data_IF_821850068714
#
_entry.id   IF_821850068714
#
_cell.length_a   1.000
_cell.length_b   1.000
_cell.length_c   1.000
_cell.angle_alpha   90.00
_cell.angle_beta   90.00
_cell.angle_gamma   90.00
#
_symmetry.space_group_name_H-M   'P 1'
#
loop_
_entity.id
_entity.type
_entity.pdbx_description
1 polymer ?
#
# COMPACT_ATOMS: atom_id res chain seq x y z
N UNK A 1 -17.14 56.00 -20.78
CA UNK A 1 -16.49 54.80 -20.15
C UNK A 1 -16.99 53.74 -21.16
N UNK A 2 -16.48 52.81 -20.92
CA UNK A 2 -16.78 51.35 -21.24
C UNK A 2 -16.33 51.11 -20.15
N UNK A 3 -17.08 50.40 -19.22
CA UNK A 3 -17.11 49.90 -18.11
C UNK A 3 -16.49 47.83 -19.25
N UNK A 4 -15.42 47.64 -19.02
CA UNK A 4 -15.08 45.61 -19.25
C UNK A 4 -15.30 45.24 -18.38
N UNK A 5 -16.47 43.99 -18.30
CA UNK A 5 -16.49 42.59 -17.16
C UNK A 5 -15.65 41.91 -17.99
N UNK A 6 -14.73 41.57 -16.75
CA UNK A 6 -13.91 40.52 -16.60
C UNK A 6 -14.62 39.51 -15.99
N UNK A 7 -15.28 37.96 -16.97
CA UNK A 7 -15.85 37.16 -16.68
C UNK A 7 -14.46 36.03 -16.52
N UNK A 8 -14.33 35.77 -15.40
CA UNK A 8 -13.04 34.48 -14.59
C UNK A 8 -13.76 33.26 -14.56
N UNK A 9 -13.88 32.49 -15.30
CA UNK A 9 -14.45 31.04 -16.00
C UNK A 9 -13.24 30.38 -14.62
N UNK A 10 -13.32 29.79 -13.88
CA UNK A 10 -13.37 29.04 -12.68
C UNK A 10 -13.42 27.27 -13.58
N UNK A 11 -12.07 27.35 -14.06
CA UNK A 11 -11.91 25.86 -14.48
C UNK A 11 -11.71 24.71 -13.56
N UNK A 12 -13.35 24.23 -12.92
CA UNK A 12 -12.66 23.44 -11.83
C UNK A 12 -12.13 21.58 -12.73
N UNK A 13 -11.10 21.69 -12.60
CA UNK A 13 -10.32 20.27 -12.92
C UNK A 13 -11.06 19.38 -11.98
N UNK A 14 -11.96 18.44 -12.71
CA UNK A 14 -11.90 17.28 -12.11
C UNK A 14 -10.90 16.75 -11.94
N UNK A 15 -9.78 16.76 -11.26
CA UNK A 15 -8.51 15.92 -11.34
C UNK A 15 -8.87 14.49 -10.99
N UNK A 16 -8.59 13.93 -11.89
CA UNK A 16 -7.99 12.53 -11.77
C UNK A 16 -7.31 12.30 -10.62
N UNK A 17 -6.88 11.70 -9.80
CA UNK A 17 -5.66 11.52 -9.25
C UNK A 17 -4.23 11.30 -9.38
N UNK A 18 -3.71 12.39 -10.47
CA UNK A 18 -2.75 11.79 -11.35
C UNK A 18 -1.81 11.41 -10.23
N UNK A 19 -0.59 10.38 -10.55
CA UNK A 19 0.44 9.55 -10.12
C UNK A 19 1.34 10.94 -9.39
N UNK A 20 1.53 10.85 -8.07
CA UNK A 20 2.33 11.59 -7.46
C UNK A 20 3.84 11.23 -7.78
N UNK A 21 4.29 12.59 -7.95
CA UNK A 21 6.08 12.88 -8.10
C UNK A 21 6.34 11.80 -7.68
N UNK A 22 6.88 11.27 -8.42
CA UNK A 22 8.17 9.65 -8.07
C UNK A 22 7.41 8.85 -7.68
N UNK A 23 6.53 8.60 -7.33
CA UNK A 23 5.92 7.34 -7.29
C UNK A 23 5.33 6.67 -8.40
N UNK A 24 4.80 5.32 -8.66
CA UNK A 24 4.13 4.53 -9.28
C UNK A 24 3.56 3.60 -9.42
N UNK A 25 2.57 3.47 -10.13
CA UNK A 25 1.42 2.40 -10.40
C UNK A 25 1.98 0.77 -10.08
N UNK A 26 1.74 0.30 -9.16
CA UNK A 26 1.96 -0.90 -9.14
C UNK A 26 0.60 -2.01 -9.00
N UNK A 27 0.89 -3.39 -9.20
CA UNK A 27 0.12 -4.30 -8.58
C UNK A 27 1.62 -4.73 -6.87
N UNK A 28 1.27 -4.78 -5.54
CA UNK A 28 2.18 -5.47 -4.92
C UNK A 28 1.81 -6.47 -4.45
N UNK A 29 2.73 -7.60 -5.55
CA UNK A 29 2.29 -9.20 -5.51
C UNK A 29 2.85 -10.13 -4.58
N UNK A 30 2.37 -11.36 -4.44
CA UNK A 30 2.81 -12.25 -3.49
C UNK A 30 3.77 -12.86 -4.15
N UNK A 31 4.93 -13.18 -3.29
CA UNK A 31 6.47 -13.65 -3.78
C UNK A 31 6.36 -15.50 -3.37
N UNK A 32 4.43 -15.57 -2.77
CA UNK A 32 4.51 -17.11 -2.61
C UNK A 32 3.64 -17.80 -3.72
N UNK A 33 2.91 -17.28 -4.56
CA UNK A 33 2.06 -17.44 -5.91
C UNK A 33 2.12 -16.02 -6.54
N UNK A 34 2.79 -15.64 -7.65
CA UNK A 34 2.74 -14.17 -8.17
C UNK A 34 0.86 -14.05 -9.17
N UNK A 35 -0.25 -14.77 -8.93
CA UNK A 35 -1.41 -14.78 -9.43
C UNK A 35 -2.14 -13.79 -8.12
N UNK A 36 -1.43 -13.97 -6.52
CA UNK A 36 -2.61 -12.76 -5.76
C UNK A 36 -2.08 -11.62 -5.46
N UNK A 37 -2.32 -11.06 -5.38
CA UNK A 37 -2.01 -9.32 -5.22
C UNK A 37 -2.42 -8.33 -3.65
N UNK A 38 -1.86 -7.61 -2.89
CA UNK A 38 -2.52 -7.06 -1.85
C UNK A 38 -3.56 -6.00 -2.72
N UNK A 39 -4.66 -6.15 -1.76
CA UNK A 39 -6.12 -5.68 -1.86
C UNK A 39 -6.62 -5.22 -0.71
N UNK A 40 -7.23 -4.18 -0.13
CA UNK A 40 -8.46 -3.81 0.40
C UNK A 40 -9.67 -4.41 0.54
N UNK A 41 -9.94 -5.16 1.80
CA UNK A 41 -11.10 -6.15 1.69
C UNK A 41 -12.50 -5.19 0.89
N UNK A 42 -12.10 -4.13 0.91
CA UNK A 42 -13.43 -3.11 0.36
C UNK A 42 -12.65 -1.76 0.87
N UNK A 43 -12.50 -0.57 -0.95
CA UNK A 43 -12.36 0.79 -0.70
C UNK A 43 -13.12 1.58 -0.11
N UNK A 44 -12.43 1.37 1.81
CA UNK A 44 -13.30 2.19 2.31
C UNK A 44 -12.36 2.48 4.15
N UNK A 45 -12.43 3.54 4.80
CA UNK A 45 -11.76 3.69 5.88
C UNK A 45 -11.97 2.06 6.66
N UNK A 46 -10.87 2.02 7.36
CA UNK A 46 -11.33 0.56 8.26
C UNK A 46 -11.53 -0.61 7.81
N UNK A 47 -11.06 -0.87 6.11
CA UNK A 47 -11.20 -2.48 5.46
C UNK A 47 -9.85 -2.91 5.73
N UNK A 48 -9.62 -3.90 6.41
CA UNK A 48 -8.31 -4.86 6.42
C UNK A 48 -7.87 -5.26 5.11
N UNK A 49 -7.06 -5.73 4.93
CA UNK A 49 -6.00 -5.97 3.95
C UNK A 49 -6.13 -7.49 3.71
N UNK A 50 -5.54 -7.84 2.30
CA UNK A 50 -6.01 -9.53 2.19
C UNK A 50 -5.33 -9.12 0.70
N UNK A 51 -5.11 -10.60 0.41
CA UNK A 51 -4.54 -10.96 -1.07
C UNK A 51 -5.90 -11.27 -1.61
N UNK A 52 -5.55 -11.25 -3.11
CA UNK A 52 -7.14 -11.37 -4.05
C UNK A 52 -6.20 -12.40 -5.72
N UNK A 53 -6.84 -12.68 -6.27
CA UNK A 53 -6.30 -13.01 -7.55
C UNK A 53 -6.34 -11.48 -8.19
N UNK A 54 -5.31 -11.62 -9.15
CA UNK A 54 -5.41 -10.60 -10.08
C UNK A 54 -6.15 -10.20 -10.98
N UNK A 55 -6.66 -9.13 -11.33
CA UNK A 55 -8.10 -9.11 -12.09
C UNK A 55 -8.28 -7.62 -13.28
N UNK A 56 -6.82 -7.00 -12.48
CA UNK A 56 -6.68 -5.40 -13.43
C UNK A 56 -7.37 -4.20 -12.81
N UNK A 57 -8.31 -4.75 -11.65
CA UNK A 57 -9.08 -3.33 -11.59
C UNK A 57 -8.31 -2.45 -9.98
N UNK A 58 -8.68 -1.02 -10.37
CA UNK A 58 -7.93 0.11 -9.35
C UNK A 58 -8.29 -0.20 -8.44
N UNK A 59 -9.04 -1.29 -7.52
CA UNK A 59 -8.55 -1.32 -6.19
C UNK A 59 -7.75 -2.55 -5.94
N UNK A 60 -7.00 -2.91 -6.71
CA UNK A 60 -5.52 -3.63 -6.73
C UNK A 60 -4.56 -2.93 -7.04
N UNK A 61 -4.47 -1.63 -6.98
CA UNK A 61 -3.53 -0.78 -7.93
C UNK A 61 -3.34 -0.14 -7.32
N UNK A 62 -1.74 0.31 -6.60
CA UNK A 62 -1.54 1.12 -5.46
C UNK A 62 -0.21 1.87 -6.14
N UNK A 63 -0.46 3.41 -5.64
CA UNK A 63 0.74 4.08 -5.82
C UNK A 63 2.01 4.07 -4.35
N UNK A 64 3.24 3.83 -5.36
CA UNK A 64 4.03 3.42 -4.17
C UNK A 64 5.79 3.70 -4.97
N UNK A 65 6.60 4.36 -4.02
CA UNK A 65 7.97 4.64 -4.58
C UNK A 65 9.01 3.94 -3.83
N UNK A 66 10.17 3.19 -4.12
CA UNK A 66 11.46 3.25 -3.44
C UNK A 66 11.31 3.44 -2.35
N UNK A 67 12.48 2.63 -1.53
CA UNK A 67 12.54 3.71 -0.33
C UNK A 67 11.12 4.17 0.97
N UNK A 68 11.33 5.40 1.35
CA UNK A 68 10.80 6.28 2.26
C UNK A 68 9.77 5.90 1.24
N UNK A 69 8.19 6.07 1.26
CA UNK A 69 7.22 5.90 1.08
C UNK A 69 5.75 6.07 1.45
N UNK A 70 4.68 7.05 1.07
CA UNK A 70 3.11 6.66 1.58
C UNK A 70 3.06 5.05 0.36
N UNK A 71 2.11 4.27 0.81
CA UNK A 71 1.47 3.31 0.09
C UNK A 71 -0.22 3.87 -0.07
N UNK A 72 -0.12 4.13 -1.35
CA UNK A 72 -1.63 5.07 -1.47
C UNK A 72 -2.72 4.08 -3.00
N UNK A 73 -4.21 3.49 -2.60
CA UNK A 73 -4.54 3.14 -3.34
C UNK A 73 -5.15 4.09 -4.28
N UNK A 74 -4.93 3.82 -5.60
CA UNK A 74 -5.38 4.44 -7.00
C UNK A 74 -6.38 5.44 -7.49
N UNK A 75 -6.66 6.11 -7.44
CA UNK A 75 -8.02 7.43 -7.92
C UNK A 75 -8.45 7.16 -6.43
N UNK A 76 -8.20 7.27 -4.99
CA UNK A 76 -8.72 7.33 -3.72
C UNK A 76 -7.73 8.14 -3.09
N UNK A 77 -8.37 8.84 -1.83
CA UNK A 77 -7.59 9.45 -1.04
C UNK A 77 -6.87 8.67 0.37
N UNK A 78 -7.08 7.45 -0.12
CA UNK A 78 -7.02 6.36 0.92
C UNK A 78 -5.37 5.35 1.10
N UNK A 79 -4.76 5.41 2.37
CA UNK A 79 -4.01 4.94 1.97
C UNK A 79 -3.38 3.81 3.31
N UNK A 80 -2.46 2.74 2.82
CA UNK A 80 -2.21 1.59 3.65
C UNK A 80 -1.63 1.83 4.63
N UNK A 81 -2.10 1.60 6.84
CA UNK A 81 -2.00 2.24 7.53
C UNK A 81 -1.24 0.82 8.83
N UNK A 82 -0.93 0.92 9.07
CA UNK A 82 -0.19 0.05 10.26
C UNK A 82 -1.04 -0.29 11.39
N UNK A 83 -2.17 0.77 11.67
CA UNK A 83 -2.97 0.80 12.68
C UNK A 83 -2.17 1.56 13.90
N UNK A 84 -3.12 1.37 15.46
CA UNK A 84 -2.66 2.27 15.91
C UNK A 84 -0.85 1.20 16.57
N UNK A 85 -0.02 2.38 17.25
CA UNK A 85 1.54 1.28 17.94
C UNK A 85 1.25 0.16 18.39
N UNK A 86 -0.06 0.11 19.78
CA UNK A 86 -0.03 -0.92 20.25
C UNK A 86 0.00 -2.24 19.16
N UNK A 87 -0.29 -2.24 18.08
CA UNK A 87 -0.84 -3.19 17.19
C UNK A 87 0.76 -3.29 15.90
N UNK A 88 1.40 -2.99 16.47
CA UNK A 88 3.00 -2.96 15.66
C UNK A 88 3.57 -4.23 16.05
N UNK A 89 3.47 -5.47 15.85
CA UNK A 89 3.76 -6.44 16.04
C UNK A 89 3.43 -7.67 15.17
N UNK A 90 3.64 -9.21 15.84
CA UNK A 90 3.36 -10.03 14.81
C UNK A 90 1.87 -10.53 14.73
N UNK A 91 1.09 -10.85 13.79
CA UNK A 91 0.55 -10.29 13.24
C UNK A 91 -0.75 -9.67 13.13
N UNK A 92 -0.03 -8.56 13.62
CA UNK A 92 -0.68 -7.44 13.45
C UNK A 92 -1.62 -7.34 12.36
N UNK A 93 -3.09 -6.66 12.47
CA UNK A 93 -3.29 -5.90 11.32
C UNK A 93 -3.16 -4.84 10.64
N UNK A 94 -3.34 -4.69 9.29
CA UNK A 94 -3.09 -3.96 8.40
C UNK A 94 -4.63 -3.13 7.64
N UNK A 95 -4.62 -2.14 7.84
CA UNK A 95 -6.02 -1.05 7.21
C UNK A 95 -5.59 -0.12 6.20
N UNK A 96 -6.77 0.19 5.31
CA UNK A 96 -6.94 1.21 4.70
C UNK A 96 -7.57 2.59 5.18
N UNK A 97 -7.14 3.50 5.12
CA UNK A 97 -6.91 4.75 6.04
C UNK A 97 -6.93 6.20 5.57
N UNK A 98 -7.66 7.07 5.45
CA UNK A 98 -7.46 8.16 4.66
C UNK A 98 -6.33 8.65 5.20
N UNK A 99 -5.21 8.99 3.71
CA UNK A 99 -3.88 9.52 3.90
C UNK A 99 -3.47 10.64 4.57
N UNK A 100 -2.45 10.38 5.39
CA UNK A 100 -2.35 11.84 6.43
C UNK A 100 -0.69 11.71 6.41
N UNK A 101 -0.09 12.88 6.00
CA UNK A 101 1.15 13.25 6.18
C UNK A 101 2.32 13.04 7.45
N UNK A 102 1.01 13.14 8.58
CA UNK A 102 1.36 13.21 10.20
C UNK A 102 1.19 11.67 10.69
N UNK A 103 0.63 10.77 9.97
CA UNK A 103 0.38 9.50 10.35
C UNK A 103 1.88 8.84 10.18
N UNK A 104 2.08 7.71 11.30
CA UNK A 104 3.40 7.62 11.44
C UNK A 104 3.24 5.82 11.02
N UNK A 105 1.95 5.67 11.09
CA UNK A 105 1.38 4.35 10.31
C UNK A 105 1.28 4.03 9.38
N UNK A 106 1.46 5.38 8.51
CA UNK A 106 1.51 5.30 6.89
C UNK A 106 2.51 5.55 6.39
N UNK A 107 3.39 5.58 7.38
CA UNK A 107 5.28 5.06 6.63
C UNK A 107 5.58 4.52 6.82
N UNK A 108 6.12 4.12 5.44
CA UNK A 108 6.43 2.80 4.54
C UNK A 108 7.68 2.82 4.00
N UNK A 109 8.67 1.78 4.35
CA UNK A 109 10.06 1.72 3.68
C UNK A 109 10.02 0.43 2.56
N UNK A 110 10.37 0.65 1.41
CA UNK A 110 10.07 -0.22 0.43
C UNK A 110 11.89 -0.32 0.48
N UNK A 111 12.15 -1.50 0.49
CA UNK A 111 13.15 -2.64 0.75
C UNK A 111 13.66 -2.83 -0.63
N UNK A 112 15.00 -2.67 -1.12
CA UNK A 112 15.45 -3.31 -2.29
C UNK A 112 15.63 -5.10 -2.42
N UNK A 113 15.64 -5.50 -1.28
CA UNK A 113 15.08 -7.51 -1.69
C UNK A 113 13.95 -7.16 -1.18
N UNK A 114 12.62 -6.53 -1.45
CA UNK A 114 11.28 -6.90 -1.44
C UNK A 114 10.70 -6.22 -0.27
N UNK A 115 10.63 -6.75 0.50
CA UNK A 115 10.65 -6.12 2.04
C UNK A 115 9.80 -4.95 1.75
N UNK A 116 8.67 -4.31 2.39
CA UNK A 116 8.18 -3.32 2.62
C UNK A 116 7.73 -2.81 4.64
N UNK A 117 8.82 -2.50 4.56
CA UNK A 117 8.96 -2.30 6.48
C UNK A 117 8.21 -0.93 6.63
N UNK A 118 7.45 -1.04 7.96
CA UNK A 118 6.66 -0.13 8.80
C UNK A 118 7.87 0.92 9.43
N UNK A 119 7.86 1.46 8.77
CA UNK A 119 8.85 2.54 8.60
C UNK A 119 9.44 3.11 10.75
N UNK A 120 8.30 3.50 11.51
CA UNK A 120 8.24 3.97 12.83
C UNK A 120 8.42 2.39 13.56
N UNK A 121 8.34 1.14 13.65
CA UNK A 121 8.15 0.31 13.93
C UNK A 121 9.71 -0.34 14.40
N UNK A 122 9.43 -0.44 15.88
CA UNK A 122 10.45 -1.23 16.34
C UNK A 122 10.40 -2.07 17.85
N UNK A 123 10.82 -3.60 17.61
CA UNK A 123 11.31 -4.07 16.68
C UNK A 123 10.33 -4.01 14.99
N UNK A 124 11.53 -3.83 13.95
CA UNK A 124 11.40 -3.73 12.74
C UNK A 124 10.27 -4.74 12.46
N UNK A 125 8.66 -4.26 11.97
CA UNK A 125 7.83 -5.08 11.09
C UNK A 125 7.89 -4.84 9.90
N UNK A 126 7.56 -5.72 8.89
CA UNK A 126 7.01 -5.85 7.53
C UNK A 126 5.49 -6.50 7.28
N UNK A 127 5.32 -6.00 5.78
CA UNK A 127 3.87 -6.44 5.46
C UNK A 127 4.26 -7.98 4.98
N UNK A 128 3.08 -9.12 5.67
CA UNK A 128 3.15 -9.88 6.02
C UNK A 128 2.28 -11.10 5.05
N UNK A 129 2.12 -11.86 3.82
CA UNK A 129 0.94 -12.97 3.86
C UNK A 129 0.90 -14.15 5.29
N UNK A 130 -0.27 -13.72 5.60
CA UNK A 130 -0.14 -14.55 7.05
C UNK A 130 -0.21 -15.33 6.71
N UNK A 131 0.50 -16.69 7.53
CA UNK A 131 1.01 -18.56 7.05
C UNK A 131 1.50 -18.50 5.73
N UNK A 132 2.02 -17.66 5.21
CA UNK A 132 2.31 -17.45 3.66
C UNK A 132 1.62 -18.38 2.63
N UNK A 133 0.12 -18.11 3.14
CA UNK A 133 -0.94 -18.17 2.41
C UNK A 133 -1.87 -18.08 1.26
N UNK A 134 -1.43 -18.09 0.15
CA UNK A 134 -1.36 -17.43 -1.49
C UNK A 134 -3.02 -17.74 -1.58
N UNK A 135 -3.79 -17.36 -0.87
CA UNK A 135 -5.12 -17.96 -1.02
C UNK A 135 -6.42 -16.83 -0.88
N UNK A 136 -7.21 -16.64 -2.20
CA UNK A 136 -8.37 -15.56 -2.21
C UNK A 136 -8.83 -14.98 -0.59
N UNK A 137 -8.37 -14.20 -0.36
CA UNK A 137 -8.97 -13.50 1.27
C UNK A 137 -8.36 -13.91 2.50
N UNK A 138 -6.84 -14.29 2.03
CA UNK A 138 -6.01 -14.63 3.00
C UNK A 138 -5.66 -13.11 3.73
N UNK A 139 -5.54 -13.12 4.90
CA UNK A 139 -4.91 -11.68 5.62
C UNK A 139 -3.73 -11.29 5.17
N UNK A 140 -3.45 -10.01 5.24
CA UNK A 140 -1.62 -9.64 5.16
C UNK A 140 -1.85 -8.76 6.39
N UNK A 141 -1.35 -8.72 7.00
CA UNK A 141 -0.72 -8.26 8.51
C UNK A 141 0.62 -7.68 8.28
N UNK A 142 1.12 -7.70 9.67
CA UNK A 142 2.28 -7.30 9.85
C UNK A 142 3.16 -8.76 10.51
N UNK A 143 3.99 -8.65 10.18
CA UNK A 143 5.35 -9.20 11.00
C UNK A 143 6.66 -9.44 11.25
N UNK A 144 7.45 -9.88 12.23
CA UNK A 144 8.93 -9.60 12.67
C UNK A 144 9.90 -9.51 10.44
N UNK A 145 10.43 -8.46 9.94
CA UNK A 145 11.26 -7.97 9.15
C UNK A 145 12.15 -9.33 9.05
N UNK A 146 12.42 -9.77 10.28
CA UNK A 146 13.77 -10.99 10.26
C UNK A 146 13.18 -12.27 9.33
N UNK A 147 11.73 -12.48 9.11
CA UNK A 147 11.15 -13.41 8.70
C UNK A 147 10.94 -14.93 9.06
N UNK A 148 10.57 -16.00 8.81
CA UNK A 148 10.40 -17.03 9.54
C UNK A 148 11.84 -17.32 9.57
N UNK A 149 12.72 -18.28 10.82
CA UNK A 149 14.08 -18.39 11.12
C UNK A 149 15.00 -17.59 10.60
N UNK A 150 14.46 -16.12 10.46
CA UNK A 150 15.86 -15.02 10.13
C UNK A 150 16.10 -15.09 9.18
N UNK A 151 15.26 -15.77 8.23
CA UNK A 151 15.42 -15.65 6.25
C UNK A 151 15.33 -14.22 5.97
N UNK A 152 14.40 -13.62 6.22
CA UNK A 152 14.43 -11.86 5.79
C UNK A 152 14.25 -12.16 4.26
N UNK A 153 15.16 -11.66 3.39
CA UNK A 153 14.63 -11.55 1.81
C UNK A 153 13.73 -13.05 1.16
N UNK A 154 14.59 -13.84 2.31
CA UNK A 154 14.08 -15.19 1.20
C UNK A 154 13.46 -15.75 1.67
N UNK A 155 12.36 -15.12 2.66
CA UNK A 155 10.69 -15.68 3.28
C UNK A 155 9.80 -14.98 2.47
N UNK A 156 9.25 -15.83 1.44
CA UNK A 156 8.21 -15.57 0.96
C UNK A 156 7.05 -14.78 1.40
N UNK A 157 6.72 -14.81 2.84
CA UNK A 157 5.52 -14.32 3.11
C UNK A 157 5.59 -12.95 3.26
N UNK A 158 6.67 -12.39 3.40
CA UNK A 158 7.39 -10.80 3.62
C UNK A 158 7.78 -10.27 2.59
N UNK A 159 8.01 -10.46 1.14
CA UNK A 159 8.51 -10.22 -0.08
C UNK A 159 7.41 -10.05 -0.69
N UNK A 160 7.46 -8.71 -1.48
CA UNK A 160 6.65 -8.82 -2.34
C UNK A 160 6.95 -8.13 -3.81
N UNK A 161 7.34 -8.60 -4.75
CA UNK A 161 7.60 -7.90 -5.79
C UNK A 161 6.70 -6.65 -6.27
N UNK A 162 7.15 -5.75 -6.68
CA UNK A 162 6.31 -4.68 -7.19
C UNK A 162 6.17 -4.72 -8.56
N UNK A 163 4.77 -5.24 -9.53
CA UNK A 163 4.67 -5.02 -10.62
C UNK A 163 4.31 -3.99 -11.18
N UNK A 164 4.75 -3.13 -12.22
CA UNK A 164 4.21 -2.14 -12.99
C UNK A 164 2.84 -2.36 -13.86
N UNK A 165 1.79 -1.20 -13.17
CA UNK A 165 0.56 -1.32 -14.45
C UNK A 165 1.18 -0.58 -15.41
N UNK A 166 1.26 -0.99 -16.50
CA UNK A 166 1.23 -0.99 -18.20
C UNK A 166 0.06 -1.00 -18.52
N UNK A 167 -0.17 0.66 -19.11
CA UNK A 167 -1.04 1.01 -19.19
C UNK A 167 -1.69 0.66 -21.02
#
# INVERSE_FOLDING_TARGET
MLAASFLMFALAATGFAQVPAGYRKVYITSLVDSKFVIVPKSPKNGSTIVVQSRNDKPEQQWYIKDGNTTIQLVDTTLCLDGGAKSNWKDMGSIYLKDCSDSEQAQKWVVMSDGRIALGASSPQQCIDLQYMKATANNPVGLYSCAGLGNTGAKDKGINWPLVNVTS
#
